data_IF_705399710400
#
_entry.id   IF_705399710400
#
_cell.length_a   1.000
_cell.length_b   1.000
_cell.length_c   1.000
_cell.angle_alpha   90.00
_cell.angle_beta   90.00
_cell.angle_gamma   90.00
#
_symmetry.space_group_name_H-M   'P 1'
#
loop_
_entity.id
_entity.type
_entity.pdbx_description
1 polymer ?
#
# COMPACT_ATOMS: atom_id res chain seq x y z
N UNK A 1 0.81 7.10 -71.13
CA UNK A 1 -0.28 7.90 -71.21
C UNK A 1 0.20 8.17 -69.33
N UNK A 2 0.45 9.18 -69.00
CA UNK A 2 0.39 9.21 -67.36
C UNK A 2 -0.79 9.31 -66.57
N UNK A 3 -1.22 8.53 -65.65
CA UNK A 3 -1.82 8.18 -64.75
C UNK A 3 -1.45 10.25 -63.76
N UNK A 4 -2.74 10.92 -63.44
CA UNK A 4 -2.56 11.58 -62.50
C UNK A 4 -2.33 10.96 -61.20
N UNK A 5 -1.50 11.72 -59.78
CA UNK A 5 -0.66 10.75 -58.44
C UNK A 5 -2.16 11.01 -57.52
N UNK A 6 -2.64 10.51 -56.67
CA UNK A 6 -3.22 10.98 -55.80
C UNK A 6 -3.70 11.86 -54.86
N UNK A 7 -4.47 12.95 -54.54
CA UNK A 7 -4.32 14.67 -53.51
C UNK A 7 -4.51 13.59 -52.55
N UNK A 8 -3.68 14.21 -51.57
CA UNK A 8 -2.76 14.32 -50.47
C UNK A 8 -4.61 14.89 -48.97
N UNK A 9 -5.08 15.18 -49.89
CA UNK A 9 -5.95 16.30 -49.26
C UNK A 9 -7.42 15.61 -48.70
N UNK A 10 -7.45 14.22 -48.72
CA UNK A 10 -9.07 13.76 -49.31
C UNK A 10 -8.96 12.90 -47.78
N UNK A 11 -8.09 12.78 -46.60
CA UNK A 11 -8.50 12.02 -45.11
C UNK A 11 -7.84 12.83 -44.20
N UNK A 12 -8.47 13.97 -43.80
CA UNK A 12 -8.87 14.74 -42.61
C UNK A 12 -10.08 15.00 -42.05
N UNK A 13 -10.08 14.12 -41.08
CA UNK A 13 -10.73 13.87 -40.03
C UNK A 13 -11.78 14.63 -39.25
N UNK A 14 -12.58 15.14 -39.73
CA UNK A 14 -13.44 16.55 -38.81
C UNK A 14 -13.43 15.80 -37.80
N UNK A 15 -13.34 16.61 -36.83
CA UNK A 15 -13.98 16.04 -35.41
C UNK A 15 -15.51 16.52 -35.10
N UNK A 16 -16.66 15.93 -34.58
CA UNK A 16 -17.52 16.01 -34.43
C UNK A 16 -19.29 15.76 -34.84
N UNK A 17 -18.97 15.05 -36.02
CA UNK A 17 -20.06 14.44 -36.72
C UNK A 17 -20.41 13.16 -36.92
N UNK A 18 -19.60 12.93 -35.90
CA UNK A 18 -20.02 10.86 -35.82
C UNK A 18 -20.22 10.89 -34.15
N UNK A 19 -20.98 10.33 -33.78
CA UNK A 19 -20.99 9.27 -32.06
C UNK A 19 -19.95 8.78 -31.95
N UNK A 20 -18.68 8.68 -31.32
CA UNK A 20 -17.82 8.01 -31.10
C UNK A 20 -18.13 6.78 -30.04
N UNK A 21 -18.42 5.87 -30.55
CA UNK A 21 -19.15 4.62 -29.47
C UNK A 21 -17.91 4.33 -29.00
N UNK A 22 -17.33 4.58 -27.74
CA UNK A 22 -15.95 4.14 -26.79
C UNK A 22 -16.95 2.77 -26.46
N UNK A 23 -16.42 1.57 -27.12
CA UNK A 23 -16.62 0.08 -27.37
C UNK A 23 -17.31 -0.39 -25.46
N UNK A 24 -18.51 -0.79 -25.94
CA UNK A 24 -19.01 -0.91 -24.23
C UNK A 24 -20.42 -1.65 -24.30
N UNK A 25 -20.51 -2.00 -25.52
CA UNK A 25 -21.91 -3.22 -25.31
C UNK A 25 -21.41 -4.57 -25.73
N UNK A 26 -20.11 -5.12 -25.84
CA UNK A 26 -20.00 -6.43 -25.64
C UNK A 26 -19.13 -7.13 -24.25
N UNK A 27 -20.32 -7.45 -23.30
CA UNK A 27 -20.15 -8.26 -21.69
C UNK A 27 -18.68 -8.81 -21.91
N UNK A 28 -17.99 -8.94 -21.12
CA UNK A 28 -16.55 -9.37 -20.86
C UNK A 28 -16.31 -10.68 -22.08
N UNK A 29 -15.67 -10.68 -23.21
CA UNK A 29 -16.01 -11.83 -24.08
C UNK A 29 -14.82 -12.88 -23.33
N UNK A 30 -15.36 -14.39 -23.52
CA UNK A 30 -15.09 -15.35 -23.26
C UNK A 30 -13.39 -15.17 -22.63
N UNK A 31 -12.66 -14.71 -23.69
CA UNK A 31 -11.25 -14.83 -23.68
C UNK A 31 -11.16 -13.80 -22.20
N UNK A 32 -11.43 -12.70 -22.31
CA UNK A 32 -11.24 -12.00 -21.34
C UNK A 32 -11.67 -12.38 -19.88
N UNK A 33 -12.98 -12.64 -19.72
CA UNK A 33 -12.88 -14.04 -18.32
C UNK A 33 -11.92 -14.91 -18.15
N UNK A 34 -11.44 -15.48 -19.50
CA UNK A 34 -10.58 -16.73 -18.79
C UNK A 34 -8.87 -15.90 -18.13
N UNK A 35 -8.57 -14.69 -18.84
CA UNK A 35 -7.50 -13.50 -18.73
C UNK A 35 -7.35 -13.48 -17.01
N UNK A 36 -9.08 -12.96 -16.56
CA UNK A 36 -8.95 -12.70 -15.50
C UNK A 36 -8.71 -13.80 -14.43
N UNK A 37 -9.13 -14.98 -15.06
CA UNK A 37 -8.90 -16.13 -13.98
C UNK A 37 -7.10 -16.87 -13.83
N UNK A 38 -6.56 -16.53 -15.20
CA UNK A 38 -4.98 -17.17 -14.98
C UNK A 38 -4.28 -16.42 -14.34
N UNK A 39 -4.27 -15.11 -13.69
CA UNK A 39 -3.45 -14.89 -12.86
C UNK A 39 -3.26 -15.79 -11.18
N UNK A 40 -4.86 -15.99 -11.15
CA UNK A 40 -4.52 -16.96 -9.65
C UNK A 40 -3.89 -18.16 -9.93
N UNK A 41 -3.88 -18.63 -11.55
CA UNK A 41 -3.05 -19.91 -11.69
C UNK A 41 -1.41 -19.75 -11.57
N UNK A 42 -0.68 -18.58 -12.51
CA UNK A 42 0.42 -18.19 -11.96
C UNK A 42 1.00 -18.13 -10.21
N UNK A 43 -0.05 -17.70 -9.62
CA UNK A 43 0.43 -17.59 -8.63
C UNK A 43 0.64 -18.79 -7.26
N UNK A 44 -0.40 -19.83 -7.64
CA UNK A 44 0.00 -21.31 -7.61
C UNK A 44 1.28 -22.19 -8.27
N UNK A 45 1.93 -21.71 -8.85
CA UNK A 45 3.15 -22.57 -9.59
C UNK A 45 3.82 -22.25 -9.51
N UNK A 46 4.76 -22.87 -9.64
CA UNK A 46 6.51 -22.44 -9.29
C UNK A 46 6.93 -21.27 -10.68
N UNK A 47 6.38 -21.09 -11.19
CA UNK A 47 6.65 -20.03 -12.33
C UNK A 47 6.61 -18.75 -11.49
N UNK A 48 5.97 -18.41 -10.15
CA UNK A 48 6.22 -17.14 -9.11
C UNK A 48 7.26 -17.40 -8.86
N UNK A 49 8.30 -18.63 -8.73
CA UNK A 49 9.29 -18.73 -7.98
C UNK A 49 10.90 -17.70 -9.06
N UNK A 50 10.47 -18.45 -10.15
CA UNK A 50 10.63 -18.05 -11.78
C UNK A 50 11.02 -16.20 -11.23
N UNK A 51 9.70 -15.88 -11.05
CA UNK A 51 9.43 -14.45 -11.53
C UNK A 51 10.09 -13.36 -10.16
N UNK A 52 10.66 -14.22 -9.27
CA UNK A 52 11.34 -13.84 -7.98
C UNK A 52 12.56 -13.78 -8.17
N UNK A 53 13.22 -14.78 -9.13
CA UNK A 53 14.69 -15.01 -9.38
C UNK A 53 15.04 -14.11 -9.71
N UNK A 54 14.49 -12.71 -10.33
CA UNK A 54 15.10 -11.77 -11.49
C UNK A 54 15.47 -10.61 -10.27
N UNK A 55 15.71 -9.22 -10.77
CA UNK A 55 16.13 -8.16 -9.88
C UNK A 55 15.78 -7.68 -8.77
N UNK A 56 16.25 -8.00 -7.92
CA UNK A 56 15.89 -7.64 -6.61
C UNK A 56 15.64 -6.12 -6.25
N UNK A 57 14.49 -5.98 -5.55
CA UNK A 57 14.74 -4.09 -5.34
C UNK A 57 16.15 -3.50 -4.97
N UNK A 58 16.79 -2.93 -5.76
CA UNK A 58 17.80 -2.16 -5.35
C UNK A 58 17.59 -1.66 -3.66
N UNK A 59 18.93 -2.37 -3.09
CA UNK A 59 19.21 -2.34 -1.69
C UNK A 59 18.27 -1.28 -1.22
N UNK A 60 17.51 -1.30 -0.35
CA UNK A 60 16.97 0.24 0.36
C UNK A 60 18.02 1.31 0.20
N UNK A 61 17.73 2.00 -0.33
CA UNK A 61 18.78 3.25 -0.69
C UNK A 61 19.19 4.17 0.97
N UNK A 62 17.77 4.26 1.25
CA UNK A 62 17.67 4.96 2.43
C UNK A 62 16.43 4.18 3.33
N UNK A 63 16.78 4.31 4.90
CA UNK A 63 15.18 4.75 5.49
C UNK A 63 15.25 5.73 6.07
N UNK A 64 13.77 6.51 5.60
CA UNK A 64 13.81 7.88 5.90
C UNK A 64 13.45 7.72 7.40
N UNK A 65 14.12 9.13 7.95
CA UNK A 65 13.81 9.26 9.44
C UNK A 65 12.37 9.50 10.02
N UNK A 66 12.02 9.12 10.73
CA UNK A 66 10.67 8.69 11.29
C UNK A 66 10.21 10.87 11.29
N UNK A 67 9.16 11.57 10.91
CA UNK A 67 8.91 12.78 10.71
C UNK A 67 8.30 12.90 11.99
N UNK A 68 7.75 12.60 12.33
CA UNK A 68 6.81 12.73 14.03
C UNK A 68 7.78 12.84 15.13
N UNK A 69 8.10 13.80 15.99
CA UNK A 69 9.02 13.72 17.26
C UNK A 69 8.22 13.30 18.31
N UNK A 70 8.75 11.84 19.36
CA UNK A 70 8.02 11.59 20.22
C UNK A 70 7.94 12.75 21.69
N UNK A 71 7.09 12.19 22.72
CA UNK A 71 6.90 12.67 23.99
C UNK A 71 8.33 12.08 25.26
N UNK A 72 9.23 12.94 25.34
CA UNK A 72 10.04 12.72 25.98
C UNK A 72 9.82 12.44 27.65
N UNK A 73 8.30 13.12 28.28
CA UNK A 73 7.98 12.73 29.64
C UNK A 73 7.73 11.29 29.64
N UNK A 74 6.96 10.88 28.66
CA UNK A 74 6.55 9.26 27.87
C UNK A 74 7.24 8.35 28.01
N UNK A 75 8.33 8.68 27.14
CA UNK A 75 9.95 8.30 26.90
C UNK A 75 10.59 8.07 28.28
N UNK A 76 10.56 8.63 28.94
CA UNK A 76 11.20 8.99 30.53
C UNK A 76 10.67 7.64 31.49
N UNK A 77 9.26 7.85 31.41
CA UNK A 77 8.23 7.00 32.29
C UNK A 77 8.31 5.57 31.59
N UNK A 78 8.58 5.45 30.43
CA UNK A 78 8.26 3.65 29.90
C UNK A 78 9.71 3.54 30.53
N UNK A 79 11.28 4.26 30.50
CA UNK A 79 12.71 3.69 31.13
C UNK A 79 12.54 3.86 32.57
N UNK A 80 11.37 4.20 33.07
CA UNK A 80 11.50 4.00 34.36
C UNK A 80 10.57 3.25 35.36
N UNK A 81 9.96 1.98 33.91
CA UNK A 81 8.79 0.54 34.05
C UNK A 81 7.47 1.60 33.78
N UNK A 82 7.18 2.68 33.39
CA UNK A 82 5.88 2.62 33.75
C UNK A 82 5.44 3.42 32.16
N UNK A 83 4.30 2.48 31.74
CA UNK A 83 3.80 3.26 30.68
C UNK A 83 2.51 3.86 30.83
N UNK A 84 2.40 5.37 30.37
CA UNK A 84 1.03 6.64 30.50
C UNK A 84 0.93 6.58 29.38
N UNK A 85 -0.66 6.91 29.25
CA UNK A 85 -0.86 6.75 28.34
C UNK A 85 -2.87 7.95 28.27
N UNK A 86 -3.00 8.67 27.91
CA UNK A 86 -4.74 9.49 28.33
C UNK A 86 -4.93 9.19 29.40
N UNK A 87 -4.09 9.42 30.74
CA UNK A 87 -4.14 9.69 32.29
C UNK A 87 -4.39 7.88 32.74
N UNK A 88 -4.25 7.06 32.15
CA UNK A 88 -4.06 5.55 32.26
C UNK A 88 -2.53 5.50 32.36
N UNK A 89 -1.95 5.10 33.95
CA UNK A 89 -0.47 4.72 34.33
C UNK A 89 -0.33 3.27 34.80
N UNK A 90 0.33 2.48 33.92
CA UNK A 90 0.31 1.10 34.28
C UNK A 90 1.48 0.62 34.48
N UNK A 91 2.34 -0.15 35.64
CA UNK A 91 3.60 -0.66 35.78
C UNK A 91 3.76 -2.34 34.59
N UNK A 92 4.55 -1.51 33.27
CA UNK A 92 5.01 -2.80 32.70
C UNK A 92 5.51 -4.43 33.21
N UNK A 93 5.99 -4.34 34.29
CA UNK A 93 5.67 -5.68 35.21
C UNK A 93 4.77 -6.17 35.82
N UNK A 94 3.75 -5.26 35.74
CA UNK A 94 2.32 -6.22 35.80
C UNK A 94 1.34 -5.85 35.03
N UNK A 95 1.72 -5.83 33.36
CA UNK A 95 1.04 -5.73 32.65
C UNK A 95 0.75 -7.29 31.71
N UNK A 96 -0.54 -7.82 32.22
CA UNK A 96 -1.85 -8.90 31.81
C UNK A 96 -1.95 -8.24 30.46
N UNK A 97 -1.75 -9.28 29.47
CA UNK A 97 -2.38 -9.35 27.91
C UNK A 97 -3.22 -10.58 28.00
N UNK A 98 -3.37 -11.29 28.76
CA UNK A 98 -5.03 -11.72 28.63
C UNK A 98 -5.76 -11.51 29.53
N UNK A 99 -5.78 -11.09 30.57
CA UNK A 99 -6.63 -9.89 32.12
C UNK A 99 -6.51 -9.04 31.11
N UNK A 100 -7.58 -8.38 29.99
CA UNK A 100 -7.07 -6.74 29.95
C UNK A 100 -8.27 -6.10 30.83
N UNK A 101 -7.53 -5.81 31.87
CA UNK A 101 -8.07 -4.27 32.85
C UNK A 101 -8.32 -3.11 32.95
N UNK A 102 -7.64 -2.88 30.88
CA UNK A 102 -6.95 -1.98 30.33
C UNK A 102 -8.05 -1.10 29.52
N UNK A 103 -8.63 -0.15 29.71
CA UNK A 103 -9.80 0.60 28.37
C UNK A 103 -9.00 0.38 26.84
N UNK A 104 -9.93 0.42 25.81
CA UNK A 104 -9.78 0.22 24.60
C UNK A 104 -8.82 1.21 24.21
N UNK A 105 -8.44 2.39 24.40
CA UNK A 105 -7.48 3.35 23.98
C UNK A 105 -6.02 3.19 24.43
N UNK A 106 -5.87 2.38 25.86
CA UNK A 106 -4.53 1.99 26.00
C UNK A 106 -4.06 0.86 25.34
N UNK A 107 -5.09 -0.06 25.10
CA UNK A 107 -4.84 -1.23 24.63
C UNK A 107 -4.16 -0.76 22.77
N UNK A 108 -4.81 0.12 22.23
CA UNK A 108 -4.61 0.11 21.04
C UNK A 108 -3.02 0.71 21.01
N UNK A 109 -2.59 1.91 22.06
CA UNK A 109 -1.68 2.52 22.04
C UNK A 109 -0.71 1.71 22.47
N UNK A 110 -0.81 0.81 22.91
CA UNK A 110 0.46 -0.38 23.66
C UNK A 110 0.83 -1.51 22.60
N UNK A 111 -0.53 -1.95 21.99
CA UNK A 111 -0.22 -2.52 20.71
C UNK A 111 0.32 -1.53 19.07
N UNK A 112 -0.34 -0.44 19.58
CA UNK A 112 0.59 0.32 17.71
C UNK A 112 1.74 0.57 17.68
N UNK A 113 2.71 0.49 19.04
CA UNK A 113 4.22 0.39 19.04
C UNK A 113 4.21 2.05 19.22
N UNK A 114 3.34 3.38 18.93
CA UNK A 114 3.80 4.40 18.61
C UNK A 114 4.97 4.63 20.19
N UNK A 115 4.81 4.39 20.90
CA UNK A 115 5.57 4.89 22.02
C UNK A 115 7.04 4.28 21.91
N UNK A 116 7.03 3.59 21.00
CA UNK A 116 8.82 3.54 20.27
C UNK A 116 9.43 4.77 19.91
N UNK A 117 8.48 5.60 19.28
CA UNK A 117 8.96 7.06 18.87
C UNK A 117 9.38 7.73 20.08
N UNK A 118 8.44 7.93 21.46
CA UNK A 118 8.82 8.67 22.78
C UNK A 118 9.78 8.11 23.24
N UNK A 119 10.42 6.48 23.10
CA UNK A 119 11.86 6.12 23.77
C UNK A 119 12.84 6.64 22.70
N UNK A 120 12.74 6.50 21.21
CA UNK A 120 13.67 7.53 20.79
C UNK A 120 14.07 8.86 20.82
N UNK A 121 13.31 9.58 21.74
CA UNK A 121 13.73 10.86 21.98
C UNK A 121 14.08 10.88 22.96
N UNK A 122 14.71 10.18 23.81
CA UNK A 122 15.04 10.33 25.44
C UNK A 122 16.57 10.28 25.39
#
# INVERSE_FOLDING_TARGET
>A
MNAPAPDPAADGIEEGKRLITLGGDKGLSLAERLADRFPRLTWRTPLHGIRLKGRYPLKLIAVPDDPVPGDVRRGRALLAGMVSFRGESRAIDRLDYAERDWGRSFADHLHSFCWLRDLSTV
#
